data_IF_541285390802
#
_entry.id   IF_541285390802
#
_cell.length_a   1.000
_cell.length_b   1.000
_cell.length_c   1.000
_cell.angle_alpha   90.00
_cell.angle_beta   90.00
_cell.angle_gamma   90.00
#
_symmetry.space_group_name_H-M   'P 1'
#
loop_
_entity.id
_entity.type
_entity.pdbx_description
1 polymer ?
#
# COMPACT_ATOMS: atom_id res chain seq x y z
N UNK A 1 4.55 -3.09 -13.85
CA UNK A 1 5.37 -3.40 -13.95
C UNK A 1 6.82 -3.20 -12.93
N UNK A 2 7.69 -4.23 -12.90
CA UNK A 2 8.88 -4.28 -12.31
C UNK A 2 9.90 -3.68 -13.05
N UNK A 3 10.81 -2.63 -12.81
CA UNK A 3 11.74 -1.92 -13.36
C UNK A 3 12.71 -2.83 -13.75
N UNK A 4 13.00 -2.66 -14.95
CA UNK A 4 14.40 -3.91 -15.77
C UNK A 4 15.99 -3.12 -15.12
N UNK A 5 16.53 -4.02 -14.61
CA UNK A 5 17.65 -3.96 -14.59
C UNK A 5 18.75 -4.56 -15.68
N UNK A 6 19.79 -4.16 -16.83
CA UNK A 6 20.55 -4.48 -17.14
C UNK A 6 21.37 -5.51 -16.67
N UNK A 7 22.10 -6.62 -17.17
CA UNK A 7 23.15 -7.14 -16.72
C UNK A 7 24.58 -6.88 -16.97
N UNK A 8 24.59 -5.99 -18.02
CA UNK A 8 26.22 -5.60 -18.41
C UNK A 8 26.08 -3.97 -17.55
N UNK A 9 27.40 -3.72 -16.87
CA UNK A 9 27.99 -2.60 -16.35
C UNK A 9 27.53 -1.37 -17.04
N UNK A 10 28.11 -1.72 -18.36
CA UNK A 10 28.00 -0.65 -18.91
C UNK A 10 26.99 -0.36 -20.01
N UNK A 11 26.22 -1.08 -19.66
CA UNK A 11 24.50 -0.36 -19.85
C UNK A 11 23.79 -0.05 -19.13
N UNK A 12 23.99 -0.26 -17.75
CA UNK A 12 23.84 0.27 -16.39
C UNK A 12 24.61 1.69 -16.28
N UNK A 13 25.35 1.96 -16.39
CA UNK A 13 26.02 3.53 -16.79
C UNK A 13 25.66 4.01 -17.74
N UNK A 14 25.32 3.61 -18.92
CA UNK A 14 24.95 4.38 -20.36
C UNK A 14 23.44 4.93 -20.66
N UNK A 15 22.81 3.75 -19.38
CA UNK A 15 21.64 3.75 -19.46
C UNK A 15 21.11 4.58 -17.64
N UNK A 16 22.03 5.35 -16.55
CA UNK A 16 22.18 5.08 -15.77
C UNK A 16 20.68 6.09 -15.23
N UNK A 17 20.30 7.45 -15.98
CA UNK A 17 19.27 8.32 -15.35
C UNK A 17 17.96 7.53 -15.78
N UNK A 18 17.96 6.92 -16.82
CA UNK A 18 16.55 6.26 -17.33
C UNK A 18 16.31 4.96 -15.86
N UNK A 19 17.11 4.20 -15.85
CA UNK A 19 16.88 3.42 -14.68
C UNK A 19 16.72 3.35 -13.32
N UNK A 20 17.18 5.04 -13.20
CA UNK A 20 17.02 5.58 -11.86
C UNK A 20 15.64 5.76 -11.77
N UNK A 21 14.99 6.59 -13.15
CA UNK A 21 13.72 6.93 -12.68
C UNK A 21 12.32 5.86 -12.74
N UNK A 22 12.91 5.07 -13.33
CA UNK A 22 11.71 3.81 -13.72
C UNK A 22 11.65 3.15 -11.98
N UNK A 23 12.83 2.85 -11.12
CA UNK A 23 13.12 2.57 -10.41
C UNK A 23 12.22 3.99 -9.09
N UNK A 24 12.13 4.74 -9.14
CA UNK A 24 12.12 6.13 -8.15
C UNK A 24 10.31 5.68 -8.80
N UNK A 25 9.86 5.71 -10.26
CA UNK A 25 8.63 5.89 -10.03
C UNK A 25 7.64 4.30 -9.65
N UNK A 26 8.52 3.22 -9.98
CA UNK A 26 8.00 2.59 -9.35
C UNK A 26 7.76 2.05 -7.61
N UNK A 27 8.77 3.01 -7.10
CA UNK A 27 8.82 2.91 -5.25
C UNK A 27 7.48 3.98 -5.02
N UNK A 28 7.40 4.74 -5.55
CA UNK A 28 6.07 6.15 -5.54
C UNK A 28 5.03 5.35 -5.87
N UNK A 29 4.86 4.49 -6.84
CA UNK A 29 3.66 4.09 -7.20
C UNK A 29 2.91 3.43 -6.40
N UNK A 30 3.79 1.92 -5.72
CA UNK A 30 3.89 1.11 -4.58
C UNK A 30 3.98 1.68 -3.35
N UNK A 31 4.59 2.89 -3.07
CA UNK A 31 4.24 3.75 -1.39
C UNK A 31 2.68 4.63 -1.60
N UNK A 32 2.37 4.80 -2.73
CA UNK A 32 1.08 5.30 -2.82
C UNK A 32 -0.22 4.44 -2.54
N UNK A 33 0.17 2.87 -3.45
CA UNK A 33 -1.18 1.98 -3.06
C UNK A 33 -1.02 1.37 -1.71
N UNK A 34 0.21 1.44 -1.18
CA UNK A 34 0.33 0.99 0.38
C UNK A 34 -0.78 2.07 1.00
N UNK A 35 0.28 3.78 0.71
CA UNK A 35 -0.91 4.59 1.37
C UNK A 35 -2.83 4.60 1.35
N UNK A 36 -3.21 4.22 -0.03
CA UNK A 36 -4.43 3.83 0.10
C UNK A 36 -4.82 2.40 1.02
N UNK A 37 -3.75 1.78 0.89
CA UNK A 37 -4.34 0.12 1.70
C UNK A 37 -4.70 0.60 3.21
N UNK A 38 -3.71 1.49 3.73
CA UNK A 38 -3.91 1.72 5.18
C UNK A 38 -4.54 2.79 5.58
N UNK A 39 -5.42 3.12 4.69
CA UNK A 39 -6.47 4.30 4.68
C UNK A 39 -7.53 3.25 4.87
N UNK A 40 -7.75 2.39 3.90
CA UNK A 40 -9.02 1.50 4.05
C UNK A 40 -9.05 0.76 5.20
N UNK A 41 -7.78 0.21 5.87
CA UNK A 41 -7.96 -0.52 7.25
C UNK A 41 -8.30 0.00 8.10
N UNK A 42 -7.68 1.16 8.11
CA UNK A 42 -7.84 2.29 9.43
C UNK A 42 -9.53 2.18 9.35
N UNK A 43 -10.06 2.64 8.22
CA UNK A 43 -11.66 2.85 8.10
C UNK A 43 -12.57 1.89 8.49
N UNK A 44 -11.95 0.38 8.31
CA UNK A 44 -12.68 -0.38 8.22
C UNK A 44 -12.52 -1.18 9.65
N UNK A 45 -11.54 -0.83 10.11
CA UNK A 45 -11.23 -1.17 11.96
C UNK A 45 -11.89 -0.27 12.66
N UNK A 46 -12.52 1.00 12.77
CA UNK A 46 -13.58 1.70 13.20
C UNK A 46 -14.81 0.91 12.70
N UNK A 47 -15.10 0.98 11.88
CA UNK A 47 -16.36 0.44 11.28
C UNK A 47 -16.76 -0.78 11.74
N UNK A 48 -15.82 -1.98 12.13
CA UNK A 48 -15.88 -3.14 12.74
C UNK A 48 -15.75 -2.85 14.75
N UNK A 49 -15.24 -2.34 14.83
CA UNK A 49 -15.54 -1.86 16.49
C UNK A 49 -16.91 -1.06 16.86
N UNK A 50 -17.41 0.05 15.67
CA UNK A 50 -19.13 0.60 15.92
C UNK A 50 -19.67 -0.54 15.66
N UNK A 51 -19.85 -1.55 14.89
CA UNK A 51 -20.48 -2.76 14.81
C UNK A 51 -20.88 -3.47 15.97
N UNK A 52 -19.44 -3.73 15.95
CA UNK A 52 -18.80 -4.87 17.68
C UNK A 52 -19.95 -4.17 19.06
N UNK A 53 -19.83 -2.88 19.10
CA UNK A 53 -19.96 -1.79 20.12
C UNK A 53 -21.65 -2.27 20.17
N UNK A 54 -22.29 -2.18 18.55
CA UNK A 54 -24.10 -1.96 18.86
C UNK A 54 -24.52 -3.79 18.25
N UNK A 55 -23.50 -4.54 18.60
CA UNK A 55 -23.49 -5.75 18.88
C UNK A 55 -23.69 -6.23 20.08
N UNK A 56 -22.94 -5.91 21.20
CA UNK A 56 -22.41 -5.95 22.74
C UNK A 56 -23.96 -5.35 23.07
N UNK A 57 -24.10 -4.34 22.60
CA UNK A 57 -25.16 -3.39 23.28
C UNK A 57 -26.93 -4.36 22.97
N UNK A 58 -26.89 -4.52 22.02
CA UNK A 58 -27.77 -5.39 21.58
C UNK A 58 -28.05 -6.70 22.30
N UNK A 59 -27.34 -7.33 22.34
CA UNK A 59 -27.03 -8.81 23.47
C UNK A 59 -27.09 -8.59 24.92
N UNK A 60 -26.94 -7.31 26.09
CA UNK A 60 -26.87 -6.74 26.76
C UNK A 60 -28.71 -6.32 27.33
N UNK A 61 -29.36 -5.88 26.02
CA UNK A 61 -30.65 -5.93 26.23
C UNK A 61 -31.45 -6.83 26.13
N UNK A 62 -31.00 -8.44 26.03
CA UNK A 62 -31.65 -9.66 25.56
C UNK A 62 -31.48 -10.43 26.83
N UNK A 63 -30.65 -9.82 27.83
CA UNK A 63 -30.20 -10.66 29.13
C UNK A 63 -31.42 -9.58 30.23
#
# INVERSE_FOLDING_TARGET
ERPFLPQSQDDMRAYADLIRSDFEAYIADVQDYFRCLDAERARAFVEAREVSDDYARFLNALE
#
